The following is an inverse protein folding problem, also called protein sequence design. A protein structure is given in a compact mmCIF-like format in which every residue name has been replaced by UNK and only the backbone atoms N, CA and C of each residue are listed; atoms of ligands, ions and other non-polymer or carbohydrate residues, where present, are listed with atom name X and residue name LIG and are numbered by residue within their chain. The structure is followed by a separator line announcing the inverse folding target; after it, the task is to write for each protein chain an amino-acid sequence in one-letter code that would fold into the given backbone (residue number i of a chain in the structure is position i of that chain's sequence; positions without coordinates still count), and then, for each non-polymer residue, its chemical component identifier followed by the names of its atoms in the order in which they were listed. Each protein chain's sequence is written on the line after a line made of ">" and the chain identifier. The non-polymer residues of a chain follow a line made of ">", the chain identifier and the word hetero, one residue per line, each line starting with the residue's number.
data_IF_952296898274
#
_entry.id   IF_952296898274
#
_cell.length_a   1.000
_cell.length_b   1.000
_cell.length_c   1.000
_cell.angle_alpha   90.00
_cell.angle_beta   90.00
_cell.angle_gamma   90.00
#
_symmetry.space_group_name_H-M   'P 1'
#
loop_
_entity.id
_entity.type
_entity.pdbx_description
1 polymer ?
#
# COMPACT_ATOMS: atom_id res chain seq x y z
N UNK A 1 11.14 22.98 20.13
CA UNK A 1 11.09 22.04 19.81
C UNK A 1 11.64 21.84 18.25
N UNK A 2 12.42 20.28 17.88
CA UNK A 2 12.37 20.15 16.45
C UNK A 2 11.31 19.91 15.49
N UNK A 3 10.89 21.27 14.78
CA UNK A 3 9.79 20.81 14.23
C UNK A 3 9.66 19.81 13.22
N UNK A 4 10.73 19.40 12.32
CA UNK A 4 10.83 18.10 11.14
C UNK A 4 10.91 16.95 12.31
N UNK A 5 11.53 16.44 13.32
CA UNK A 5 11.91 15.51 14.35
C UNK A 5 9.57 14.88 15.12
N UNK A 6 9.23 16.50 15.46
CA UNK A 6 7.64 16.14 15.53
C UNK A 6 6.67 15.36 14.30
N UNK A 7 7.24 16.30 13.06
CA UNK A 7 6.76 15.75 12.18
C UNK A 7 6.88 14.49 11.67
N UNK A 8 8.19 13.74 11.66
CA UNK A 8 8.47 12.46 11.46
C UNK A 8 7.75 11.50 12.70
N UNK A 9 8.09 12.26 13.64
CA UNK A 9 7.11 11.28 14.40
C UNK A 9 5.61 10.91 14.28
N UNK A 10 4.67 12.11 14.47
CA UNK A 10 3.83 12.50 14.08
C UNK A 10 3.14 11.25 12.31
N UNK A 11 4.02 11.59 11.58
CA UNK A 11 4.01 10.43 10.45
C UNK A 11 3.84 9.18 10.43
N UNK A 12 4.93 9.32 11.04
CA UNK A 12 5.21 7.53 11.32
C UNK A 12 4.22 6.75 12.34
N UNK A 13 3.76 8.06 12.98
CA UNK A 13 2.41 6.80 14.29
C UNK A 13 1.41 6.96 13.28
N UNK A 14 1.32 8.31 12.38
CA UNK A 14 -0.05 7.96 11.44
C UNK A 14 -0.03 7.15 10.48
N UNK A 15 1.23 6.51 9.76
CA UNK A 15 1.33 5.63 9.38
C UNK A 15 1.13 4.05 9.64
N UNK A 16 1.73 3.67 11.35
CA UNK A 16 1.30 3.02 12.13
C UNK A 16 -0.40 2.69 11.82
N UNK A 17 -1.41 3.66 12.59
CA UNK A 17 -2.68 3.57 12.59
C UNK A 17 -3.12 3.12 11.18
N UNK A 18 -2.60 3.44 10.23
CA UNK A 18 -3.44 3.58 8.92
C UNK A 18 -3.01 1.67 8.84
N UNK A 19 -1.69 1.18 8.97
CA UNK A 19 -1.23 -0.17 8.76
C UNK A 19 -2.04 -0.91 9.45
N UNK A 20 -2.73 -0.62 10.90
CA UNK A 20 -3.52 -1.25 12.06
C UNK A 20 -4.81 -1.18 11.53
N UNK A 21 -5.29 -0.26 10.22
CA UNK A 21 -6.40 -0.59 9.98
C UNK A 21 -7.53 0.97 10.91
N UNK A 22 -6.84 1.32 12.31
CA UNK A 22 -7.52 2.40 12.90
C UNK A 22 -7.35 3.75 12.69
N UNK A 23 -8.55 4.02 10.85
CA UNK A 23 -8.58 4.94 10.11
C UNK A 23 -8.97 6.55 10.38
N UNK A 24 -9.88 5.77 11.65
CA UNK A 24 -10.96 7.23 12.44
C UNK A 24 -9.44 7.88 13.20
N UNK A 25 -9.26 7.14 14.05
CA UNK A 25 -7.60 7.70 15.35
C UNK A 25 -6.81 8.16 14.33
N UNK A 26 -5.73 7.70 12.93
CA UNK A 26 -5.80 7.95 11.97
C UNK A 26 -5.84 9.78 11.60
N UNK A 27 -6.96 9.73 11.45
CA UNK A 27 -7.64 10.91 10.54
C UNK A 27 -7.74 11.93 11.86
N UNK A 28 -8.13 11.93 13.32
CA UNK A 28 -8.52 12.62 14.60
C UNK A 28 -7.09 13.16 14.95
N UNK A 29 -6.27 12.04 15.47
CA UNK A 29 -4.81 12.29 15.34
C UNK A 29 -4.01 13.29 14.51
N UNK A 30 -3.73 13.21 13.66
CA UNK A 30 -3.63 13.08 11.98
C UNK A 30 -3.66 15.21 11.88
N UNK A 31 -5.24 15.51 12.21
CA UNK A 31 -5.60 16.55 11.89
C UNK A 31 -5.14 17.29 13.63
N UNK A 32 -4.65 16.86 14.57
CA UNK A 32 -4.31 17.49 15.90
C UNK A 32 -2.84 17.78 15.14
N UNK A 33 -2.42 16.39 15.23
CA UNK A 33 -0.63 16.89 15.06
C UNK A 33 0.09 18.37 13.79
N UNK A 34 -0.95 17.79 12.60
CA UNK A 34 -1.14 19.17 11.60
C UNK A 34 -1.41 20.23 12.28
N UNK A 35 -1.87 20.78 12.68
CA UNK A 35 -1.96 21.84 13.54
C UNK A 35 -0.77 22.55 14.41
N UNK A 36 -0.43 21.46 14.77
CA UNK A 36 0.52 22.02 15.99
C UNK A 36 2.28 21.76 14.54
N UNK A 37 2.26 21.23 14.65
CA UNK A 37 3.37 21.06 13.34
C UNK A 37 3.48 20.93 12.18
N UNK A 38 2.72 21.53 10.89
CA UNK A 38 2.56 21.91 9.79
C UNK A 38 3.42 21.94 9.15
N UNK A 39 3.67 20.32 8.42
CA UNK A 39 4.96 20.29 7.76
C UNK A 39 4.54 18.91 6.75
N UNK A 40 5.05 19.03 5.21
CA UNK A 40 5.01 18.60 4.00
C UNK A 40 5.48 16.90 4.09
N UNK A 41 6.18 16.13 5.24
CA UNK A 41 5.59 14.79 5.69
C UNK A 41 4.67 14.57 6.28
N UNK A 42 4.27 15.38 7.34
CA UNK A 42 2.94 15.18 7.78
C UNK A 42 1.69 15.16 7.03
N UNK A 43 1.64 16.76 6.14
CA UNK A 43 0.64 16.56 5.25
C UNK A 43 0.77 15.72 4.04
N UNK A 44 1.88 15.11 3.86
CA UNK A 44 1.59 13.38 2.96
C UNK A 44 0.90 12.27 3.25
N UNK A 45 1.79 12.22 5.04
CA UNK A 45 1.08 11.21 5.48
C UNK A 45 -0.57 11.45 6.22
N UNK A 46 -1.21 12.52 6.33
CA UNK A 46 -3.09 12.74 6.50
C UNK A 46 -3.48 12.90 5.01
N UNK A 47 -2.88 13.70 4.26
CA UNK A 47 -3.39 13.46 2.91
C UNK A 47 -3.86 11.90 2.80
N UNK A 48 -2.92 10.81 2.24
CA UNK A 48 -3.06 9.50 2.67
C UNK A 48 -4.40 9.19 3.55
N UNK A 49 -4.43 9.42 4.56
CA UNK A 49 -5.96 8.91 5.32
C UNK A 49 -7.17 9.55 4.57
N UNK A 50 -6.77 11.08 4.35
CA UNK A 50 -7.81 11.59 3.92
C UNK A 50 -8.22 10.87 2.70
N UNK A 51 -7.81 10.60 1.62
CA UNK A 51 -7.76 9.61 0.51
C UNK A 51 -8.46 8.54 0.85
N UNK A 52 -8.28 7.72 1.95
CA UNK A 52 -8.80 6.46 2.75
C UNK A 52 -10.00 6.67 2.73
N UNK A 53 -10.51 7.92 3.18
CA UNK A 53 -11.95 8.39 3.70
C UNK A 53 -12.32 8.64 2.64
N UNK A 54 -12.10 8.74 1.12
CA UNK A 54 -12.85 9.19 0.04
C UNK A 54 -12.86 10.79 -0.24
N UNK A 55 -11.75 11.40 0.34
CA UNK A 55 -11.96 12.74 -0.48
C UNK A 55 -10.35 12.98 0.02
N UNK A 56 -9.74 13.76 -1.38
CA UNK A 56 -8.84 14.48 -1.80
C UNK A 56 -8.48 15.71 -0.85
N UNK A 57 -7.41 16.03 -0.26
CA UNK A 57 -7.47 17.26 0.36
C UNK A 57 -6.09 17.88 -0.37
N UNK A 58 -6.75 18.99 -1.66
CA UNK A 58 -5.96 20.00 -2.09
C UNK A 58 -4.77 20.74 -1.30
N UNK A 59 -5.45 21.35 0.32
CA UNK A 59 -4.34 22.36 0.58
C UNK A 59 -3.22 21.49 1.10
N UNK A 60 -3.55 19.70 1.78
CA UNK A 60 -2.63 18.82 2.28
C UNK A 60 -1.48 18.64 1.10
N UNK A 61 -2.19 18.05 -0.25
CA UNK A 61 -1.28 17.95 -1.87
C UNK A 61 -0.59 18.81 -1.89
N UNK A 62 -0.99 20.41 -2.06
CA UNK A 62 -0.28 21.46 -2.24
C UNK A 62 1.56 21.14 -1.04
N UNK A 63 1.02 21.28 0.41
CA UNK A 63 1.89 21.00 0.82
C UNK A 63 3.02 19.99 0.92
N UNK A 64 2.03 18.90 0.41
CA UNK A 64 2.75 18.01 0.62
C UNK A 64 4.17 17.48 -0.65
N UNK A 65 3.94 18.39 -2.04
CA UNK A 65 4.29 18.12 -3.17
C UNK A 65 5.79 19.27 -2.67
N UNK A 66 6.42 20.38 -2.03
CA UNK A 66 7.04 20.85 -1.50
C UNK A 66 8.16 20.12 -0.81
N UNK A 67 7.99 19.12 -0.58
CA UNK A 67 9.14 18.18 0.20
C UNK A 67 9.41 16.78 -1.10
N UNK A 68 10.63 16.63 -1.45
CA UNK A 68 11.30 14.88 -2.39
C UNK A 68 10.05 13.87 -1.46
N UNK A 69 10.58 13.46 -0.01
CA UNK A 69 9.79 12.10 0.49
C UNK A 69 7.68 12.17 0.40
N UNK A 70 8.24 13.60 0.40
CA UNK A 70 6.11 14.28 0.53
C UNK A 70 5.75 13.78 -1.07
N UNK A 71 6.18 14.32 -1.69
CA UNK A 71 5.98 14.09 -3.23
C UNK A 71 5.34 12.85 -3.79
N UNK A 72 6.61 12.18 -3.07
CA UNK A 72 6.37 10.21 -3.88
C UNK A 72 4.83 9.99 -3.03
N UNK A 73 4.71 10.30 -1.86
CA UNK A 73 3.69 9.71 -0.96
C UNK A 73 2.29 10.32 -1.58
N UNK A 74 2.28 11.81 -1.91
CA UNK A 74 1.18 12.42 -2.51
C UNK A 74 0.45 12.49 -4.13
N UNK A 75 1.49 11.42 -4.58
CA UNK A 75 1.55 11.07 -5.41
C UNK A 75 1.09 9.75 -5.76
N UNK A 76 1.09 8.77 -4.79
CA UNK A 76 0.68 7.84 -4.51
C UNK A 76 -1.07 7.79 -4.21
N UNK A 77 -0.78 9.39 -2.90
CA UNK A 77 -2.28 9.03 -2.52
C UNK A 77 -3.37 9.85 -3.61
N UNK A 78 -2.38 10.29 -4.54
CA UNK A 78 -3.30 10.84 -5.85
C UNK A 78 -4.00 9.52 -6.83
N UNK A 79 -2.44 8.72 -7.05
CA UNK A 79 -3.35 7.63 -7.57
C UNK A 79 -3.94 6.85 -7.05
N UNK A 80 -3.62 6.75 -5.66
CA UNK A 80 -5.13 5.52 -5.36
C UNK A 80 -6.77 5.93 -5.54
N UNK A 81 -6.86 7.53 -4.79
CA UNK A 81 -7.76 8.46 -5.20
C UNK A 81 -8.36 8.26 -6.68
N UNK A 82 -7.75 8.46 -7.76
CA UNK A 82 -8.01 8.14 -9.10
C UNK A 82 -8.33 6.77 -9.13
N UNK A 83 -7.89 5.71 -8.61
CA UNK A 83 -8.41 4.40 -8.93
C UNK A 83 -9.50 4.02 -8.06
N UNK A 84 -9.97 4.54 -7.45
CA UNK A 84 -10.97 4.42 -6.40
C UNK A 84 -12.46 4.91 -7.44
N UNK A 85 -12.11 5.71 -8.40
CA UNK A 85 -13.42 6.73 -8.94
C UNK A 85 -13.42 5.65 -10.12
N UNK A 86 -12.42 4.52 -10.39
CA UNK A 86 -12.30 4.07 -11.70
C UNK A 86 -11.21 4.37 -13.09
N UNK A 87 -10.50 5.45 -12.18
CA UNK A 87 -9.77 6.13 -13.18
C UNK A 87 -8.33 5.64 -13.35
N UNK A 88 -7.49 5.48 -14.51
CA UNK A 88 -6.11 4.65 -14.40
C UNK A 88 -4.99 5.75 -13.41
N UNK A 89 -4.53 5.04 -12.80
CA UNK A 89 -3.25 5.28 -11.69
C UNK A 89 -2.17 5.61 -11.82
N UNK A 90 -1.90 4.73 -13.50
CA UNK A 90 -0.34 3.66 -13.86
C UNK A 90 0.44 5.47 -14.28
N UNK A 91 -0.09 6.69 -14.59
CA UNK A 91 0.76 7.44 -15.02
C UNK A 91 1.65 8.24 -13.72
N UNK A 92 0.39 8.13 -12.96
CA UNK A 92 0.75 8.94 -11.39
C UNK A 92 1.85 7.49 -10.64
N UNK A 93 1.77 6.73 -10.38
CA UNK A 93 2.30 5.47 -10.16
C UNK A 93 3.39 5.43 -10.48
N UNK A 94 3.59 5.46 -12.09
CA UNK A 94 5.19 5.75 -12.74
C UNK A 94 6.06 6.64 -11.96
N UNK A 95 5.29 8.01 -11.57
CA UNK A 95 5.84 9.81 -11.43
C UNK A 95 6.38 9.19 -10.22
N UNK A 96 5.34 8.32 -9.42
CA UNK A 96 5.60 8.15 -7.99
C UNK A 96 7.65 7.21 -7.96
N UNK A 97 7.41 6.27 -8.81
CA UNK A 97 8.43 5.40 -8.95
C UNK A 97 9.39 6.01 -9.69
N UNK A 98 9.41 7.09 -10.36
CA UNK A 98 10.68 7.77 -10.51
C UNK A 98 11.08 8.84 -9.17
N UNK A 99 10.08 9.51 -8.83
CA UNK A 99 10.68 10.13 -7.64
C UNK A 99 11.59 9.97 -6.30
N UNK A 100 10.55 8.42 -6.48
CA UNK A 100 11.06 7.58 -5.17
C UNK A 100 12.58 6.77 -4.93
N UNK A 101 12.82 6.87 -6.37
CA UNK A 101 14.23 6.08 -6.83
C UNK A 101 15.38 6.81 -6.42
N UNK A 102 15.13 8.53 -6.39
CA UNK A 102 16.24 9.35 -5.90
C UNK A 102 16.44 9.37 -4.53
N UNK A 103 15.44 8.78 -3.63
CA UNK A 103 15.51 8.95 -2.15
C UNK A 103 16.08 8.18 -1.48
N UNK A 104 16.88 7.79 -0.10
CA UNK A 104 17.93 7.13 0.00
C UNK A 104 16.44 5.51 0.57
N UNK A 105 15.52 6.30 1.36
CA UNK A 105 14.53 5.01 1.36
C UNK A 105 13.74 4.95 0.18
N UNK A 106 13.90 3.58 0.55
CA UNK A 106 13.19 2.62 -0.71
C UNK A 106 11.75 2.30 -0.69
N UNK A 107 11.03 3.02 0.59
CA UNK A 107 9.64 2.48 1.13
C UNK A 107 8.73 3.38 -0.04
N UNK A 108 8.56 4.35 0.09
CA UNK A 108 7.74 4.46 -1.10
C UNK A 108 7.70 3.92 -2.80
N UNK A 109 9.16 3.60 -3.05
CA UNK A 109 9.79 2.93 -4.16
C UNK A 109 8.64 1.52 -3.87
N UNK A 110 9.10 1.09 -3.02
CA UNK A 110 8.24 -0.50 -2.81
C UNK A 110 6.46 -0.64 -2.91
N UNK A 111 6.11 0.84 -1.91
CA UNK A 111 4.86 1.10 -1.91
C UNK A 111 4.08 1.10 -3.67
N UNK A 112 4.69 2.00 -4.13
CA UNK A 112 4.48 2.22 -5.43
C UNK A 112 4.35 0.64 -6.68
N UNK A 113 5.84 0.22 -6.41
CA UNK A 113 5.61 -1.35 -7.19
C UNK A 113 4.74 -2.24 -6.89
N UNK A 114 4.60 -2.21 -5.66
CA UNK A 114 3.44 -3.05 -5.62
C UNK A 114 1.98 -2.73 -5.87
N UNK A 115 1.56 -1.68 -5.79
CA UNK A 115 -0.05 -0.75 -6.05
C UNK A 115 0.66 -1.38 -7.60
N UNK A 116 1.35 -0.28 -8.14
CA UNK A 116 1.42 -1.01 -9.61
C UNK A 116 1.33 -2.38 -10.48
N UNK A 117 1.27 -3.05 -9.40
CA UNK A 117 1.60 -4.41 -9.59
C UNK A 117 0.22 -5.11 -9.23
N UNK A 118 -0.09 -4.63 -8.15
CA UNK A 118 -1.81 -5.00 -7.95
C UNK A 118 -2.83 -4.03 -8.74
N UNK A 119 -2.68 -3.23 -9.40
CA UNK A 119 -3.62 -2.77 -10.37
C UNK A 119 -3.00 -3.41 -11.76
N UNK A 120 -2.07 -3.73 -12.26
CA UNK A 120 -1.79 -4.58 -13.13
C UNK A 120 -2.18 -6.01 -13.27
N UNK A 121 -2.82 -6.24 -11.97
CA UNK A 121 -3.20 -8.16 -11.76
C UNK A 121 -4.60 -7.97 -12.64
N UNK A 122 -5.35 -7.16 -12.73
CA UNK A 122 -6.28 -6.74 -13.13
C UNK A 122 -6.61 -6.85 -14.80
N UNK A 123 -5.96 -6.61 -15.27
CA UNK A 123 -5.45 -5.75 -16.75
C UNK A 123 -4.42 -6.84 -17.56
N UNK A 124 -3.39 -7.07 -17.16
CA UNK A 124 -2.03 -7.57 -17.34
C UNK A 124 -1.78 -8.30 -16.67
N UNK A 125 -2.04 -9.50 -16.22
CA UNK A 125 -1.57 -10.72 -15.18
C UNK A 125 0.08 -11.03 -15.24
N UNK A 126 0.36 -11.17 -16.91
CA UNK A 126 1.91 -11.76 -16.94
C UNK A 126 3.15 -10.26 -16.68
N UNK A 127 2.44 -9.43 -16.96
CA UNK A 127 2.90 -8.24 -15.95
C UNK A 127 3.06 -8.03 -14.54
N UNK A 128 1.86 -8.37 -14.35
CA UNK A 128 1.85 -8.45 -12.83
C UNK A 128 2.83 -9.33 -12.00
N UNK A 129 2.83 -10.51 -12.70
CA UNK A 129 3.53 -11.75 -12.24
C UNK A 129 5.14 -11.28 -12.23
N UNK A 130 5.59 -10.74 -13.22
CA UNK A 130 7.04 -10.14 -13.63
C UNK A 130 7.30 -8.68 -12.66
N UNK A 131 6.42 -8.05 -12.04
CA UNK A 131 6.65 -7.14 -11.45
C UNK A 131 6.87 -7.55 -9.74
N UNK A 132 5.57 -8.52 -9.77
CA UNK A 132 5.94 -9.32 -8.26
C UNK A 132 7.14 -9.78 -7.73
N UNK A 133 7.76 -10.43 -8.99
CA UNK A 133 8.91 -11.28 -9.01
C UNK A 133 10.18 -9.99 -8.69
N UNK A 134 10.47 -9.14 -9.66
CA UNK A 134 11.26 -8.16 -9.15
C UNK A 134 10.64 -7.55 -7.98
N UNK A 135 9.33 -7.19 -7.67
CA UNK A 135 9.40 -6.70 -6.03
C UNK A 135 9.92 -7.29 -5.02
N UNK A 136 9.68 -8.95 -5.31
CA UNK A 136 10.15 -9.88 -4.31
C UNK A 136 12.05 -9.75 -4.01
N UNK A 137 12.66 -9.23 -5.53
CA UNK A 137 14.13 -9.43 -5.41
C UNK A 137 13.89 -8.21 -4.48
N UNK A 138 13.73 -7.15 -4.84
CA UNK A 138 13.87 -6.04 -4.20
C UNK A 138 13.91 -6.13 -2.77
N UNK A 139 12.63 -6.36 -2.18
CA UNK A 139 12.25 -6.04 -0.78
C UNK A 139 13.29 -7.19 -0.15
N UNK A 140 14.09 -8.42 -0.59
CA UNK A 140 15.05 -9.12 -0.13
C UNK A 140 16.39 -8.39 0.15
N UNK A 141 16.73 -7.54 -1.01
CA UNK A 141 17.93 -6.94 -0.74
C UNK A 141 17.90 -5.30 0.31
N UNK A 142 16.66 -5.05 0.61
CA UNK A 142 16.50 -3.93 1.33
C UNK A 142 16.23 -4.05 2.93
N UNK A 143 15.45 -5.47 3.38
CA UNK A 143 15.03 -5.55 4.71
C UNK A 143 14.09 -5.36 5.06
N UNK A 144 12.96 -4.77 4.53
CA UNK A 144 11.86 -4.18 4.99
C UNK A 144 10.77 -5.22 4.74
N UNK A 145 10.90 -5.93 6.66
CA UNK A 145 9.95 -7.22 6.31
C UNK A 145 8.64 -6.87 6.30
N UNK A 146 7.94 -5.59 6.30
CA UNK A 146 6.74 -6.10 5.61
C UNK A 146 6.09 -5.92 4.28
N UNK A 147 7.34 -5.25 3.54
CA UNK A 147 7.15 -4.84 2.15
C UNK A 147 7.42 -6.64 1.52
N UNK A 148 8.43 -7.20 2.10
CA UNK A 148 8.50 -8.48 1.61
C UNK A 148 7.89 -9.83 1.83
N UNK A 149 7.02 -9.88 3.19
CA UNK A 149 5.32 -10.19 3.11
C UNK A 149 4.32 -9.98 2.03
N UNK A 150 4.12 -8.47 1.35
CA UNK A 150 3.47 -8.42 0.89
C UNK A 150 3.66 -8.50 -0.28
N UNK A 151 5.09 -8.38 -0.69
CA UNK A 151 5.33 -8.79 -2.48
C UNK A 151 4.81 -10.39 -2.55
N UNK A 152 5.74 -11.28 -1.24
CA UNK A 152 5.04 -12.78 -1.37
C UNK A 152 3.90 -13.28 -1.77
N UNK A 153 2.87 -12.38 -0.86
CA UNK A 153 1.58 -12.52 -0.76
C UNK A 153 1.29 -11.96 -2.38
N UNK A 154 1.48 -11.31 -2.67
CA UNK A 154 1.40 -10.91 -4.10
C UNK A 154 1.52 -12.00 -5.27
N UNK A 155 2.94 -12.42 -5.21
CA UNK A 155 3.44 -13.24 -5.96
C UNK A 155 2.29 -14.57 -5.65
N UNK A 156 2.33 -15.51 -4.83
CA UNK A 156 1.32 -16.42 -4.30
C UNK A 156 0.01 -16.50 -4.95
N UNK A 157 -1.13 -14.87 -4.63
CA UNK A 157 -2.25 -14.74 -5.56
C UNK A 157 -2.04 -15.27 -6.41
N UNK A 158 -0.88 -14.63 -7.54
CA UNK A 158 -0.82 -14.56 -8.57
C UNK A 158 -0.49 -15.73 -9.32
N UNK A 159 0.48 -16.75 -8.63
CA UNK A 159 0.69 -17.85 -9.16
C UNK A 159 -0.34 -19.06 -8.86
N UNK A 160 -1.13 -18.95 -7.70
CA UNK A 160 -2.35 -19.55 -7.10
C UNK A 160 -3.21 -19.39 -8.55
N UNK A 161 -3.43 -18.07 -8.97
CA UNK A 161 -4.41 -17.83 -10.43
C UNK A 161 -4.13 -18.70 -11.56
N UNK A 162 -3.13 -18.89 -11.67
CA UNK A 162 -2.23 -19.50 -12.60
C UNK A 162 -2.14 -20.74 -12.43
N UNK A 163 -2.50 -21.81 -11.06
CA UNK A 163 -2.98 -23.10 -10.85
C UNK A 163 -1.24 -23.87 -10.13
N UNK A 164 -0.55 -22.68 -9.64
CA UNK A 164 0.83 -23.13 -9.69
C UNK A 164 0.75 -23.47 -8.38
N UNK A 165 1.80 -23.97 -7.50
CA UNK A 165 1.70 -24.20 -6.01
C UNK A 165 2.78 -23.07 -5.35
N UNK A 166 2.09 -23.17 -4.09
CA UNK A 166 2.77 -21.54 -3.76
C UNK A 166 3.06 -21.92 -2.36
N UNK A 167 3.58 -22.11 -1.44
CA UNK A 167 3.69 -23.32 0.02
C UNK A 167 5.02 -22.48 0.72
N UNK A 168 5.99 -22.46 -0.04
CA UNK A 168 7.34 -22.14 -0.23
C UNK A 168 7.15 -20.42 -0.05
N UNK A 169 6.21 -19.86 -1.13
CA UNK A 169 5.65 -18.57 -0.53
C UNK A 169 4.84 -18.00 0.94
N UNK A 170 4.09 -18.91 1.35
CA UNK A 170 3.28 -18.62 2.25
C UNK A 170 3.75 -19.13 3.87
N UNK A 171 5.73 -19.83 4.02
CA UNK A 171 5.66 -20.28 5.16
C UNK A 171 6.48 -18.99 5.79
N UNK A 172 5.62 -17.93 6.32
CA UNK A 172 6.33 -16.98 6.82
C UNK A 172 5.48 -16.70 8.27
N UNK A 173 5.47 -15.87 9.00
CA UNK A 173 4.85 -15.31 10.21
C UNK A 173 4.30 -14.02 9.81
N UNK A 174 3.25 -13.52 9.63
CA UNK A 174 2.55 -12.03 9.72
C UNK A 174 2.60 -11.13 10.64
N UNK A 175 3.87 -10.42 10.00
CA UNK A 175 3.88 -9.41 11.27
C UNK A 175 2.75 -7.80 11.50
N UNK A 176 1.89 -7.94 10.35
CA UNK A 176 0.87 -7.24 10.47
C UNK A 176 -0.53 -7.86 10.26
N UNK A 177 -1.65 -7.22 10.84
CA UNK A 177 -2.93 -7.68 10.31
C UNK A 177 -3.18 -8.07 9.18
N UNK A 178 -2.81 -7.12 7.94
CA UNK A 178 -2.85 -7.13 6.69
C UNK A 178 -2.85 -8.30 6.13
N UNK A 179 -1.05 -8.32 6.12
CA UNK A 179 -0.90 -9.72 5.74
C UNK A 179 -1.07 -10.93 6.49
N UNK A 180 -1.41 -11.14 7.91
CA UNK A 180 -2.36 -11.70 7.87
C UNK A 180 -3.72 -12.48 7.52
N UNK A 181 -4.75 -11.14 7.51
CA UNK A 181 -5.31 -11.45 6.88
C UNK A 181 -5.63 -12.04 5.60
N UNK A 182 -4.46 -11.29 4.59
CA UNK A 182 -4.49 -11.80 2.88
C UNK A 182 -3.84 -13.07 3.02
N UNK A 183 -2.67 -13.63 4.04
CA UNK A 183 -2.37 -14.68 4.08
C UNK A 183 -3.01 -16.10 4.45
N UNK A 184 -4.30 -15.41 5.66
CA UNK A 184 -5.21 -16.63 5.97
C UNK A 184 -6.00 -16.82 4.83
N UNK A 185 -7.12 -15.73 4.00
CA UNK A 185 -7.62 -15.74 2.56
C UNK A 185 -6.68 -16.94 1.88
N UNK A 186 -5.34 -16.33 1.25
CA UNK A 186 -4.93 -17.32 0.32
C UNK A 186 -4.97 -18.83 0.60
N UNK A 187 -4.72 -19.32 2.40
CA UNK A 187 -4.41 -20.36 2.76
C UNK A 187 -6.32 -21.08 2.64
N UNK A 188 -7.11 -20.44 3.34
CA UNK A 188 -8.43 -20.92 2.49
C UNK A 188 -9.08 -20.61 4.29
N UNK A 189 -8.37 -20.00 5.33
CA UNK A 189 -9.07 -19.79 6.83
C UNK A 189 -9.46 -18.69 6.84
N UNK A 190 -9.62 -17.66 6.21
CA UNK A 190 -10.05 -16.53 5.83
C UNK A 190 -11.01 -15.99 4.87
N UNK A 191 -11.64 -14.72 5.04
CA UNK A 191 -12.69 -13.63 4.33
C UNK A 191 -12.20 -12.11 4.00
N UNK A 192 -12.77 -12.25 3.00
CA UNK A 192 -12.66 -10.45 2.69
C UNK A 192 -12.74 -9.62 3.29
N UNK A 193 -13.57 -10.07 4.51
CA UNK A 193 -14.03 -9.12 6.03
C UNK A 193 -12.40 -8.75 6.69
N UNK A 194 -11.64 -9.59 6.43
CA UNK A 194 -10.48 -9.85 7.11
C UNK A 194 -8.93 -8.50 6.97
N UNK A 195 -9.74 -7.97 5.64
CA UNK A 195 -9.42 -6.85 5.32
C UNK A 195 -9.54 -5.71 4.94
N UNK A 196 -10.65 -5.59 5.93
CA UNK A 196 -11.47 -4.13 6.15
C UNK A 196 -10.50 -3.49 7.09
N UNK A 197 -10.20 -1.94 6.75
CA UNK A 197 -9.56 -0.93 7.57
C UNK A 197 -7.87 -0.88 6.73
N UNK A 198 -7.39 -2.03 6.83
CA UNK A 198 -5.77 -1.84 6.22
C UNK A 198 -5.41 -0.79 4.97
N UNK A 199 -5.75 0.30 5.74
CA UNK A 199 -4.92 1.57 4.65
C UNK A 199 -5.50 0.81 2.95
N UNK A 200 -4.72 1.85 2.12
CA UNK A 200 -4.94 1.66 0.60
C UNK A 200 -4.91 0.57 0.28
N UNK A 201 -3.93 -0.23 0.37
CA UNK A 201 -3.73 -1.79 0.18
C UNK A 201 -4.46 -2.85 0.49
N UNK A 202 -4.98 -3.03 1.36
CA UNK A 202 -6.24 -3.73 1.78
C UNK A 202 -7.35 -3.26 1.25
N UNK A 203 -7.98 -1.65 1.12
CA UNK A 203 -8.79 -1.79 -0.04
C UNK A 203 -8.58 -2.18 -1.23
N UNK A 204 -7.63 -1.85 -1.90
CA UNK A 204 -7.24 -2.20 -3.40
C UNK A 204 -7.83 -3.89 -3.67
N UNK A 205 -6.98 -4.61 -3.03
CA UNK A 205 -6.88 -6.03 -2.40
C UNK A 205 -8.41 -6.80 -2.71
N UNK A 206 -9.48 -5.98 -1.31
CA UNK A 206 -11.07 -6.79 -1.54
C UNK A 206 -11.40 -6.00 -2.77
N UNK A 207 -11.16 -5.08 -3.52
CA UNK A 207 -12.05 -4.35 -5.01
C UNK A 207 -11.45 -5.69 -5.60
N UNK A 208 -10.02 -6.11 -5.72
CA UNK A 208 -9.61 -6.63 -6.91
C UNK A 208 -10.31 -8.14 -6.48
N UNK A 209 -10.44 -8.66 -5.53
CA UNK A 209 -11.25 -9.88 -5.11
C UNK A 209 -12.61 -9.32 -5.59
N UNK A 210 -13.22 -8.83 -5.05
CA UNK A 210 -14.67 -8.66 -5.03
C UNK A 210 -15.03 -8.59 -7.12
N UNK A 211 -13.99 -8.06 -7.88
CA UNK A 211 -14.24 -7.84 -9.07
C UNK A 211 -13.95 -9.03 -9.89
N UNK A 212 -13.21 -10.49 -9.45
CA UNK A 212 -12.36 -11.20 -10.19
C UNK A 212 -13.22 -12.34 -9.20
N UNK A 213 -13.46 -12.56 -8.28
CA UNK A 213 -14.38 -13.46 -7.76
C UNK A 213 -13.01 -14.54 -7.17
N UNK A 214 -13.25 -14.98 -5.95
CA UNK A 214 -11.98 -15.87 -5.35
C UNK A 214 -11.34 -16.97 -6.08
N UNK A 215 -11.43 -17.13 -7.57
CA UNK A 215 -11.36 -18.31 -8.73
C UNK A 215 -10.48 -19.43 -8.08
N UNK A 216 -9.15 -18.80 -7.06
CA UNK A 216 -8.08 -19.63 -6.74
C UNK A 216 -8.61 -20.47 -5.78
N UNK A 217 -9.57 -20.22 -4.72
CA UNK A 217 -10.35 -20.85 -3.99
C UNK A 217 -10.89 -22.39 -4.22
N UNK A 218 -11.50 -22.15 -6.01
CA UNK A 218 -11.87 -23.39 -6.53
C UNK A 218 -11.07 -24.48 -7.20
N UNK A 219 -9.79 -24.14 -7.41
CA UNK A 219 -8.39 -24.99 -7.48
C UNK A 219 -7.83 -25.72 -6.52
N UNK A 220 -8.28 -26.00 -5.42
CA UNK A 220 -7.70 -27.13 -4.60
C UNK A 220 -8.22 -28.59 -5.14
N UNK A 221 -7.22 -28.99 -5.08
CA UNK A 221 -8.09 -31.22 -5.20
C UNK A 221 -8.05 -31.05 -3.77
#
# INVERSE_FOLDING_TARGET
>A
GDLEALARFHSTRLRLLLEMGRLKEALAEGEAAYREAPHPWLAAALLTAWTLRGRLREDLLREAVKHPDGKGLALLALAHHRFSRGESPVGLLKEALREARKLANPYVYHLALLSLALYRWAQAPGKAQALSQYLLYQTHRTGFAVHLELARLLRAQLLLEAGERVDHLLGFTPSVPLTRGWRAALVGEGGEEDLRGYGILGRWVRQLWGSRGRVWTRSRP
#
